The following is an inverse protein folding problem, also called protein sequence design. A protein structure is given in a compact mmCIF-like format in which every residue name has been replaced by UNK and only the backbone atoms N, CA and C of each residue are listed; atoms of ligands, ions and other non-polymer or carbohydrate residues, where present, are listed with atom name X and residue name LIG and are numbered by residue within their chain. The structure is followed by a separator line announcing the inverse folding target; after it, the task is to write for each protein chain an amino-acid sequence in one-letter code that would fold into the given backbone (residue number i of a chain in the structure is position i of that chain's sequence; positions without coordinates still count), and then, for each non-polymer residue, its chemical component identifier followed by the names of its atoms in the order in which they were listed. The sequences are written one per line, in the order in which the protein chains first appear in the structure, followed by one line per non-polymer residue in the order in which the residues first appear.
data_IF_795825181861
#
_entry.id   IF_795825181861
#
_cell.length_a   1.000
_cell.length_b   1.000
_cell.length_c   1.000
_cell.angle_alpha   90.00
_cell.angle_beta   90.00
_cell.angle_gamma   90.00
#
_symmetry.space_group_name_H-M   'P 1'
#
loop_
_entity.id
_entity.type
_entity.pdbx_description
1 polymer ?
#
# COMPACT_ATOMS: atom_id res chain seq x y z
N UNK A 1 -3.15 29.07 7.02
CA UNK A 1 -3.70 27.33 7.19
C UNK A 1 -2.92 27.34 6.30
N UNK A 2 -1.49 26.70 6.50
CA UNK A 2 -0.42 26.10 5.53
C UNK A 2 -0.36 24.46 5.40
N UNK A 3 -1.36 23.69 5.17
CA UNK A 3 -1.69 22.00 5.16
C UNK A 3 -0.54 21.78 4.60
N UNK A 4 -0.06 22.10 3.41
CA UNK A 4 1.41 21.88 2.45
C UNK A 4 2.43 21.81 3.74
N UNK A 5 2.60 22.51 4.76
CA UNK A 5 4.03 22.62 5.54
C UNK A 5 4.43 21.39 6.32
N UNK A 6 3.40 20.97 6.88
CA UNK A 6 3.70 19.89 7.53
C UNK A 6 3.78 18.17 6.36
N UNK A 7 2.67 18.09 5.81
CA UNK A 7 3.17 16.85 4.36
C UNK A 7 4.31 17.27 4.04
N UNK A 8 5.00 18.69 3.70
CA UNK A 8 6.68 18.86 3.08
C UNK A 8 7.48 18.21 4.21
N UNK A 9 7.07 18.41 5.60
CA UNK A 9 8.67 18.32 6.53
C UNK A 9 8.43 16.79 6.84
N UNK A 10 7.88 16.25 6.76
CA UNK A 10 6.91 14.49 6.48
C UNK A 10 8.34 14.10 5.55
N UNK A 11 8.06 14.92 4.32
CA UNK A 11 8.51 14.24 3.02
C UNK A 11 9.82 14.27 3.31
N UNK A 12 10.69 15.75 3.71
CA UNK A 12 11.92 16.12 3.80
C UNK A 12 12.97 15.01 5.46
N UNK A 13 11.47 14.70 6.15
CA UNK A 13 12.43 13.76 7.13
C UNK A 13 12.44 12.51 6.71
N UNK A 14 11.78 11.74 5.71
CA UNK A 14 11.83 10.69 5.42
C UNK A 14 13.30 10.87 4.44
N UNK A 15 13.03 11.75 3.57
CA UNK A 15 14.36 11.82 2.60
C UNK A 15 15.78 12.05 3.50
N UNK A 16 16.24 12.54 4.48
CA UNK A 16 16.84 12.27 5.07
C UNK A 16 17.43 11.27 6.08
N UNK A 17 16.37 10.71 6.01
CA UNK A 17 16.51 9.28 6.80
C UNK A 17 16.98 8.00 5.82
N UNK A 18 16.99 8.21 4.52
CA UNK A 18 16.80 7.39 3.26
C UNK A 18 18.92 7.99 2.95
N UNK A 19 18.71 9.28 3.51
CA UNK A 19 19.95 9.71 2.67
C UNK A 19 20.97 8.77 3.50
N UNK A 20 20.90 9.19 5.39
CA UNK A 20 21.79 8.88 6.30
C UNK A 20 21.74 7.23 6.44
N UNK A 21 21.12 6.86 5.67
CA UNK A 21 21.10 5.12 5.89
C UNK A 21 21.80 4.58 4.23
N UNK A 22 22.68 5.31 3.78
CA UNK A 22 23.36 4.73 1.94
C UNK A 22 22.32 4.08 1.49
N UNK A 23 21.29 4.70 1.28
CA UNK A 23 19.95 3.74 0.54
C UNK A 23 20.37 4.44 -1.27
N UNK A 24 20.53 3.23 -1.61
CA UNK A 24 20.91 3.63 -2.76
C UNK A 24 20.00 3.73 -3.85
N UNK A 25 20.11 5.32 -4.58
CA UNK A 25 19.24 6.07 -5.78
C UNK A 25 17.88 6.28 -4.80
N UNK A 26 17.21 7.64 -5.01
CA UNK A 26 16.42 8.42 -4.76
C UNK A 26 15.12 7.98 -5.51
N UNK A 27 15.23 7.43 -7.10
CA UNK A 27 14.26 6.93 -7.67
C UNK A 27 13.70 5.63 -6.93
N UNK A 28 14.71 4.90 -6.64
CA UNK A 28 13.58 3.50 -6.11
C UNK A 28 13.32 3.88 -4.78
N UNK A 29 13.52 4.80 -3.94
CA UNK A 29 12.69 5.27 -2.46
C UNK A 29 11.40 5.47 -3.26
N UNK A 30 11.09 6.37 -4.03
CA UNK A 30 10.02 7.00 -4.58
C UNK A 30 9.10 5.98 -5.25
N UNK A 31 9.72 4.87 -5.68
CA UNK A 31 8.50 3.74 -6.45
C UNK A 31 8.15 2.68 -5.52
N UNK A 32 8.95 2.76 -4.40
CA UNK A 32 8.77 2.17 -3.09
C UNK A 32 7.60 2.42 -2.41
N UNK A 33 7.99 3.88 -2.00
CA UNK A 33 6.72 4.42 -1.56
C UNK A 33 5.13 5.08 -2.06
N UNK A 34 5.58 4.75 -3.64
CA UNK A 34 4.32 4.92 -4.78
C UNK A 34 3.52 3.37 -4.52
N UNK A 35 4.56 2.16 -4.32
CA UNK A 35 3.71 0.80 -4.10
C UNK A 35 2.95 0.39 -3.12
N UNK A 36 3.84 1.23 -1.71
CA UNK A 36 2.56 1.33 -0.46
C UNK A 36 2.07 2.03 -0.46
N UNK A 37 1.55 2.95 -0.81
CA UNK A 37 0.72 3.64 -0.86
C UNK A 37 -0.16 3.50 -2.34
N UNK A 38 -0.09 2.75 -3.42
CA UNK A 38 -1.21 2.40 -4.15
C UNK A 38 -1.83 1.04 -3.77
N UNK A 39 -0.85 0.17 -3.06
CA UNK A 39 -1.55 -0.84 -2.19
C UNK A 39 -2.17 -0.66 -1.29
N UNK A 40 -2.12 0.50 -0.09
CA UNK A 40 -2.91 0.53 1.19
C UNK A 40 -4.21 1.29 0.61
N UNK A 41 -3.93 1.79 -0.77
CA UNK A 41 -5.53 2.64 -1.15
C UNK A 41 -6.20 1.14 -1.71
N UNK A 42 -5.88 0.38 -2.67
CA UNK A 42 -6.43 -0.71 -2.97
C UNK A 42 -6.99 -1.69 -1.84
N UNK A 43 -6.39 -1.63 -0.78
CA UNK A 43 -7.33 -2.45 0.23
C UNK A 43 -8.10 -1.68 1.10
N UNK A 44 -7.68 -0.13 1.44
CA UNK A 44 -9.00 0.42 1.85
C UNK A 44 -10.42 0.53 0.66
N UNK A 45 -9.99 0.37 -0.49
CA UNK A 45 -11.01 0.46 -1.60
C UNK A 45 -12.05 -0.36 -1.52
N UNK A 46 -11.35 -1.95 -0.97
CA UNK A 46 -11.83 -3.22 -0.94
C UNK A 46 -12.66 -3.30 0.56
N UNK A 47 -11.87 -2.78 1.62
CA UNK A 47 -12.55 -2.36 2.70
C UNK A 47 -13.43 -1.83 2.76
N UNK A 48 -13.55 -0.78 1.74
CA UNK A 48 -15.60 0.13 1.89
C UNK A 48 -16.33 -0.67 0.53
N UNK A 49 -15.58 -1.76 -0.21
CA UNK A 49 -16.87 -2.70 -1.06
C UNK A 49 -17.41 -3.24 0.09
N UNK A 50 -16.49 -4.41 1.22
CA UNK A 50 -16.71 -5.14 2.00
C UNK A 50 -17.79 -4.64 3.03
N UNK A 51 -17.33 -3.29 3.17
CA UNK A 51 -18.38 -2.82 4.34
C UNK A 51 -19.92 -2.25 3.99
N UNK A 52 -19.72 -1.86 2.61
CA UNK A 52 -20.93 -1.96 1.73
C UNK A 52 -21.72 -3.29 1.04
N UNK A 53 -21.66 -3.93 1.48
CA UNK A 53 -21.81 -5.68 1.19
C UNK A 53 -22.55 -5.50 2.44
N UNK A 54 -22.04 -5.78 4.12
CA UNK A 54 -22.19 -6.28 5.12
C UNK A 54 -23.51 -5.28 5.67
N UNK A 55 -23.79 -4.23 4.77
CA UNK A 55 -24.72 -3.40 5.23
C UNK A 55 -25.92 -3.34 4.12
N UNK A 56 -26.07 -4.17 2.95
CA UNK A 56 -26.69 -4.49 1.74
C UNK A 56 -27.32 -6.34 1.59
N UNK A 57 -27.96 -6.28 1.86
CA UNK A 57 -28.27 -7.31 1.00
C UNK A 57 -27.38 -8.83 0.87
N UNK A 58 -26.45 -9.23 1.83
CA UNK A 58 -26.43 -10.23 1.56
C UNK A 58 -25.09 -11.20 0.01
N UNK A 59 -25.43 -10.50 -0.64
CA UNK A 59 -25.00 -11.17 -2.40
C UNK A 59 -22.99 -10.63 -1.90
N UNK A 60 -22.42 -11.46 -2.95
CA UNK A 60 -21.21 -11.46 -3.22
C UNK A 60 -20.85 -10.30 -3.43
N UNK A 61 -19.41 -9.84 -3.30
CA UNK A 61 -19.09 -8.24 -3.89
C UNK A 61 -18.66 -8.73 -5.33
N UNK A 62 -19.58 -7.70 -6.20
CA UNK A 62 -19.08 -7.40 -7.66
C UNK A 62 -18.30 -7.08 -7.35
N UNK A 63 -17.11 -8.02 -8.72
CA UNK A 63 -15.72 -7.52 -8.82
C UNK A 63 -14.58 -7.12 -7.66
N UNK A 64 -14.36 -8.37 -7.00
CA UNK A 64 -13.40 -7.75 -5.86
C UNK A 64 -11.97 -7.54 -6.35
N UNK A 65 -11.34 -6.53 -5.63
CA UNK A 65 -10.07 -6.00 -6.00
C UNK A 65 -9.10 -7.28 -6.12
N UNK A 66 -9.58 -7.63 -4.70
CA UNK A 66 -8.26 -9.16 -4.25
C UNK A 66 -9.19 -10.44 -4.54
N UNK A 67 -9.16 -10.82 -5.79
CA UNK A 67 -9.83 -12.55 -5.60
C UNK A 67 -9.70 -13.06 -4.38
N UNK A 68 -10.25 -14.28 -4.20
CA UNK A 68 -9.71 -15.35 -2.85
C UNK A 68 -8.62 -15.96 -2.73
N UNK A 69 -7.64 -16.24 -4.21
CA UNK A 69 -6.88 -16.85 -4.14
C UNK A 69 -5.54 -15.59 -4.07
N UNK A 70 -6.07 -14.42 -4.20
CA UNK A 70 -4.90 -13.06 -3.68
C UNK A 70 -5.04 -12.37 -2.72
N UNK A 71 -5.92 -12.92 -1.53
CA UNK A 71 -5.92 -11.88 -0.36
C UNK A 71 -4.51 -12.00 0.29
N UNK A 72 -3.21 -12.45 0.08
CA UNK A 72 -1.95 -11.98 0.37
C UNK A 72 -1.37 -11.09 0.31
N UNK A 73 -1.61 -10.55 -0.74
CA UNK A 73 -1.36 -9.18 -1.74
C UNK A 73 -2.30 -7.67 -1.20
N UNK A 74 -3.07 -7.97 -0.23
CA UNK A 74 -3.59 -7.02 0.76
C UNK A 74 -2.96 -6.53 1.96
N UNK A 75 -2.20 -5.39 1.91
CA UNK A 75 -1.85 -4.69 2.49
C UNK A 75 -2.04 -4.78 4.25
N UNK A 76 -3.21 -5.24 4.51
CA UNK A 76 -4.09 -5.46 5.43
C UNK A 76 -3.38 -6.86 6.16
N UNK A 77 -2.95 -7.76 5.16
CA UNK A 77 -2.20 -9.00 6.06
C UNK A 77 -0.62 -9.33 5.56
N UNK A 78 -0.29 -8.01 5.03
CA UNK A 78 1.25 -8.20 5.11
C UNK A 78 2.17 -6.85 5.70
N UNK A 79 1.10 -5.98 6.44
CA UNK A 79 1.75 -5.00 6.83
C UNK A 79 2.33 -4.49 8.29
N UNK A 80 1.88 -6.37 8.64
CA UNK A 80 2.71 -6.05 10.20
C UNK A 80 3.83 -7.18 9.79
N UNK A 81 3.97 -8.27 8.99
CA UNK A 81 5.56 -8.41 8.19
C UNK A 81 6.95 -7.53 8.95
N UNK A 82 8.06 -8.41 9.52
CA UNK A 82 9.16 -7.83 10.20
C UNK A 82 9.95 -7.42 9.01
N UNK A 83 10.15 -8.04 7.59
CA UNK A 83 10.68 -8.02 6.60
C UNK A 83 10.04 -7.42 5.49
N UNK A 84 10.65 -6.33 5.25
CA UNK A 84 10.64 -5.10 4.58
C UNK A 84 11.12 -5.48 2.90
N UNK A 85 11.72 -6.40 2.75
CA UNK A 85 12.14 -6.75 1.35
C UNK A 85 10.57 -7.93 1.10
N UNK A 86 10.35 -8.77 1.76
CA UNK A 86 9.26 -9.70 1.72
C UNK A 86 7.91 -8.79 1.24
N UNK A 87 7.76 -8.10 1.61
CA UNK A 87 6.44 -6.95 1.85
C UNK A 87 6.77 -6.18 0.54
N UNK A 88 8.19 -5.69 0.10
CA UNK A 88 7.86 -4.99 -1.35
C UNK A 88 7.58 -6.12 -2.25
N UNK A 89 8.16 -7.54 -1.91
CA UNK A 89 8.23 -8.50 -3.31
C UNK A 89 6.87 -8.69 -3.43
N UNK A 90 6.45 -8.79 -1.96
CA UNK A 90 4.48 -9.06 -2.62
C UNK A 90 3.59 -8.25 -3.30
N UNK A 91 3.90 -7.13 -2.96
CA UNK A 91 3.89 -5.63 -3.83
C UNK A 91 3.73 -5.81 -4.89
N UNK A 92 5.08 -6.01 -5.34
CA UNK A 92 5.99 -5.49 -6.74
C UNK A 92 5.26 -6.75 -7.92
N UNK A 93 5.68 -7.51 -7.23
CA UNK A 93 5.88 -8.85 -8.09
C UNK A 93 4.62 -10.11 -7.83
N UNK A 94 3.39 -9.80 -6.63
CA UNK A 94 2.29 -10.20 -6.73
C UNK A 94 0.96 -9.67 -7.12
N UNK A 95 0.66 -8.46 -6.01
CA UNK A 95 0.07 -7.51 -6.21
C UNK A 95 0.14 -6.63 -7.29
N UNK A 96 1.06 -6.38 -8.19
CA UNK A 96 0.76 -5.19 -9.14
C UNK A 96 0.68 -6.01 -10.45
N UNK A 97 1.45 -7.26 -10.91
CA UNK A 97 1.53 -8.06 -12.21
C UNK A 97 -0.45 -8.16 -12.34
N UNK A 98 -0.93 -8.52 -11.23
CA UNK A 98 -2.39 -8.72 -11.18
C UNK A 98 -3.22 -8.01 -11.13
N UNK A 99 -3.21 -6.74 -11.57
CA UNK A 99 -3.92 -5.22 -11.38
C UNK A 99 -4.16 -4.32 -12.68
#
# INVERSE_FOLDING_TARGET
MTITGEIKSKVDKLWTTFWNNGISNPLSVIEQISYLLFIKRLDDLELLKEKKKARGLGKPVNDPIFPEDKQRSRWSHFKNKSDAEEMLAIVRDEAFPFI
#
